data_IF_079688952468
#
_entry.id   IF_079688952468
#
_cell.length_a   1.000
_cell.length_b   1.000
_cell.length_c   1.000
_cell.angle_alpha   90.00
_cell.angle_beta   90.00
_cell.angle_gamma   90.00
#
_symmetry.space_group_name_H-M   'P 1'
#
loop_
_entity.id
_entity.type
_entity.pdbx_description
1 polymer ?
#
# COMPACT_ATOMS: atom_id res chain seq x y z
N UNK A 1 3.33 18.00 24.88
CA UNK A 1 3.50 17.84 23.73
C UNK A 1 3.00 16.63 23.23
N UNK A 2 3.14 15.27 24.05
CA UNK A 2 2.83 14.48 23.61
C UNK A 2 1.31 14.30 23.73
N UNK A 3 0.35 14.94 24.52
CA UNK A 3 -1.00 15.14 24.66
C UNK A 3 -1.66 16.12 23.32
N UNK A 4 -0.40 17.28 23.07
CA UNK A 4 -1.35 18.06 22.13
C UNK A 4 -1.92 17.15 20.68
N UNK A 5 -2.83 17.71 20.02
CA UNK A 5 -3.42 17.30 18.81
C UNK A 5 -2.39 17.98 17.59
N UNK A 6 -2.77 17.69 16.45
CA UNK A 6 -1.82 17.52 15.50
C UNK A 6 -1.47 19.46 14.64
N UNK A 7 -2.62 19.75 15.18
CA UNK A 7 -2.89 21.61 14.60
C UNK A 7 -1.79 22.44 16.36
N UNK A 8 -1.96 21.65 17.41
CA UNK A 8 -1.51 22.35 18.42
C UNK A 8 -0.04 22.02 18.46
N UNK A 9 0.23 21.50 18.07
CA UNK A 9 2.37 20.57 17.88
C UNK A 9 2.46 21.39 16.74
N UNK A 10 2.05 21.76 16.04
CA UNK A 10 2.58 22.61 14.77
C UNK A 10 2.57 23.88 15.20
N UNK A 11 1.25 24.57 15.51
CA UNK A 11 1.07 25.56 16.36
C UNK A 11 2.71 26.33 16.99
N UNK A 12 3.07 24.80 18.35
CA UNK A 12 4.05 24.84 19.16
C UNK A 12 5.43 24.84 18.67
N UNK A 13 5.66 24.05 17.61
CA UNK A 13 6.83 24.02 16.64
C UNK A 13 7.14 25.38 15.70
N UNK A 14 5.96 25.97 15.32
CA UNK A 14 6.06 27.17 14.71
C UNK A 14 6.91 28.32 15.53
N UNK A 15 5.95 28.69 17.08
CA UNK A 15 6.12 29.16 18.07
C UNK A 15 7.65 29.06 18.29
N UNK A 16 8.42 28.26 18.27
CA UNK A 16 9.31 27.30 18.76
C UNK A 16 10.43 28.00 18.25
N UNK A 17 10.34 27.61 17.10
CA UNK A 17 11.10 28.38 15.94
C UNK A 17 11.56 29.86 15.57
N UNK A 18 10.23 30.64 15.99
CA UNK A 18 10.49 32.49 16.08
C UNK A 18 11.77 32.73 16.95
N UNK A 19 12.36 32.25 17.66
CA UNK A 19 13.61 32.92 18.73
C UNK A 19 14.53 31.98 18.83
N UNK A 20 16.06 32.77 18.84
CA UNK A 20 16.94 31.87 18.95
C UNK A 20 17.19 31.13 20.66
N UNK A 21 16.31 31.66 21.69
CA UNK A 21 16.68 31.07 22.98
C UNK A 21 15.46 29.96 22.97
N UNK A 22 14.69 30.07 22.17
CA UNK A 22 13.36 28.99 22.33
C UNK A 22 14.13 27.47 20.93
N UNK A 23 14.48 28.00 20.28
CA UNK A 23 15.11 26.91 19.34
C UNK A 23 16.11 26.64 19.64
N UNK A 24 17.25 27.02 20.26
CA UNK A 24 17.53 25.81 21.24
C UNK A 24 17.21 24.88 21.95
N UNK A 25 15.97 25.62 23.08
CA UNK A 25 15.25 24.34 23.90
C UNK A 25 14.48 23.34 22.78
N UNK A 26 14.26 23.63 21.75
CA UNK A 26 13.28 22.73 21.14
C UNK A 26 14.66 21.98 20.32
N UNK A 27 15.52 21.89 20.22
CA UNK A 27 16.54 21.66 19.44
C UNK A 27 17.66 20.28 20.64
N UNK A 28 17.36 21.19 21.20
CA UNK A 28 17.53 20.27 22.83
C UNK A 28 16.42 19.10 23.49
N UNK A 29 15.43 19.38 22.85
CA UNK A 29 14.16 18.73 23.39
C UNK A 29 14.56 17.47 22.27
N UNK A 30 14.81 17.92 20.21
CA UNK A 30 15.28 16.76 19.67
C UNK A 30 15.99 15.91 20.05
N UNK A 31 17.71 16.48 20.31
CA UNK A 31 18.47 15.95 20.45
C UNK A 31 18.38 14.45 21.85
N UNK A 32 17.31 14.87 22.85
CA UNK A 32 17.28 14.06 23.50
C UNK A 32 16.24 13.29 23.12
N UNK A 33 15.40 13.39 22.13
CA UNK A 33 14.24 12.36 21.61
C UNK A 33 13.02 12.42 22.49
N UNK A 34 12.65 13.64 23.03
CA UNK A 34 11.45 14.18 23.66
C UNK A 34 10.56 14.53 22.12
N UNK A 35 11.12 15.43 21.24
CA UNK A 35 10.29 15.56 19.92
C UNK A 35 11.17 15.00 18.87
N UNK A 36 10.11 13.95 18.14
CA UNK A 36 10.64 13.57 16.77
C UNK A 36 11.36 14.72 15.96
N UNK A 37 12.59 14.40 15.39
CA UNK A 37 12.89 15.15 14.67
C UNK A 37 12.03 15.27 12.89
N UNK A 38 12.03 14.21 12.54
CA UNK A 38 10.52 14.31 11.36
C UNK A 38 9.71 15.20 11.56
N UNK A 39 9.03 15.73 13.11
CA UNK A 39 7.88 16.71 13.20
C UNK A 39 8.48 17.94 12.95
N UNK A 40 9.73 17.96 12.58
CA UNK A 40 10.21 19.12 11.94
C UNK A 40 10.33 19.35 10.36
N UNK A 41 9.21 20.59 10.15
CA UNK A 41 9.32 20.59 8.96
C UNK A 41 10.60 21.28 8.33
N UNK A 42 10.49 21.11 6.67
CA UNK A 42 11.66 21.81 6.11
C UNK A 42 11.37 23.43 5.63
N UNK A 43 10.27 23.98 5.84
CA UNK A 43 10.26 25.05 6.86
C UNK A 43 10.49 25.78 7.77
N UNK A 44 10.32 24.73 8.63
CA UNK A 44 10.75 25.02 10.14
C UNK A 44 11.99 25.28 10.42
N UNK A 45 12.59 24.13 9.61
CA UNK A 45 14.12 24.19 9.89
C UNK A 45 14.99 25.11 8.68
N UNK A 46 14.76 25.36 8.00
CA UNK A 46 14.75 26.93 7.27
C UNK A 46 14.27 27.98 8.01
N UNK A 47 13.44 28.43 8.74
CA UNK A 47 13.17 29.04 9.39
C UNK A 47 14.53 29.07 10.70
N UNK A 48 14.52 28.42 11.99
CA UNK A 48 15.70 28.49 12.44
C UNK A 48 17.08 28.94 12.03
N UNK A 49 17.04 28.67 10.47
CA UNK A 49 18.41 28.74 10.27
C UNK A 49 18.44 30.42 9.51
N UNK A 50 17.75 31.01 9.34
CA UNK A 50 16.74 32.80 9.17
C UNK A 50 17.43 33.28 10.36
N UNK A 51 17.52 32.47 11.63
CA UNK A 51 17.59 33.01 12.84
C UNK A 51 18.98 33.66 13.13
N UNK A 52 20.37 33.76 12.02
CA UNK A 52 21.70 33.42 12.09
C UNK A 52 22.15 33.39 13.33
N UNK A 53 21.72 32.40 14.43
CA UNK A 53 22.44 32.15 15.10
C UNK A 53 23.31 30.85 15.62
N UNK A 54 24.95 30.65 15.99
CA UNK A 54 25.37 30.02 15.80
C UNK A 54 25.25 28.40 16.87
N UNK A 55 24.59 28.95 17.62
CA UNK A 55 24.71 27.63 18.75
C UNK A 55 22.93 26.77 18.30
N UNK A 56 21.97 27.54 17.10
CA UNK A 56 20.76 26.66 16.74
C UNK A 56 21.62 26.14 15.46
N UNK A 57 22.45 26.94 14.75
CA UNK A 57 22.73 26.03 13.77
C UNK A 57 23.64 24.68 14.29
N UNK A 58 24.81 24.91 15.03
CA UNK A 58 25.49 23.84 15.75
C UNK A 58 24.14 23.09 15.81
N UNK A 59 23.27 23.42 16.70
CA UNK A 59 22.28 22.14 17.16
C UNK A 59 21.63 21.54 16.03
N UNK A 60 21.37 22.09 14.92
CA UNK A 60 20.63 21.76 13.68
C UNK A 60 21.50 20.98 13.17
N UNK A 61 22.44 21.47 12.75
CA UNK A 61 23.66 20.27 11.93
C UNK A 61 23.73 19.01 13.31
N UNK A 62 23.40 19.02 14.33
CA UNK A 62 24.43 17.52 15.64
C UNK A 62 23.30 17.12 15.45
N UNK A 63 21.91 17.24 15.44
CA UNK A 63 20.14 16.78 15.68
C UNK A 63 19.63 16.40 14.84
N UNK A 64 19.54 17.25 13.90
CA UNK A 64 18.62 17.43 12.93
C UNK A 64 19.53 16.48 11.47
N UNK A 65 20.46 17.71 10.79
CA UNK A 65 21.32 17.48 9.54
C UNK A 65 21.73 18.39 9.03
N UNK A 66 21.77 18.06 7.34
CA UNK A 66 21.82 19.60 6.22
C UNK A 66 20.82 19.75 6.15
N UNK A 67 20.86 21.07 6.10
CA UNK A 67 19.78 22.09 5.38
C UNK A 67 20.38 22.82 4.10
N UNK A 68 19.83 22.73 3.38
CA UNK A 68 20.43 22.96 1.95
C UNK A 68 19.69 24.62 1.52
N UNK A 69 19.93 25.55 1.24
CA UNK A 69 19.60 26.51 0.94
C UNK A 69 18.33 26.46 -0.29
N UNK A 70 17.80 27.71 -0.24
CA UNK A 70 16.25 27.14 -1.53
C UNK A 70 16.89 27.19 -3.01
N UNK A 71 15.96 26.09 -3.17
CA UNK A 71 16.60 26.09 -5.06
C UNK A 71 14.93 26.84 -5.51
N UNK A 72 15.53 27.58 -6.43
CA UNK A 72 14.16 28.64 -7.09
C UNK A 72 13.71 27.37 -8.52
N UNK A 73 14.31 26.35 -8.54
CA UNK A 73 13.30 25.40 -9.37
C UNK A 73 12.46 24.99 -8.93
N UNK A 74 13.27 24.02 -7.81
CA UNK A 74 12.57 23.34 -7.13
C UNK A 74 11.64 24.21 -6.00
N UNK A 75 11.35 25.27 -5.75
CA UNK A 75 10.37 26.09 -5.58
C UNK A 75 8.56 26.33 -6.43
N UNK A 76 9.12 26.21 -7.90
CA UNK A 76 8.75 26.50 -8.77
C UNK A 76 7.90 25.01 -9.20
N UNK A 77 8.50 24.19 -9.21
CA UNK A 77 8.03 22.76 -8.87
C UNK A 77 6.99 22.43 -8.36
N UNK A 78 7.78 22.81 -6.75
CA UNK A 78 6.58 22.46 -5.63
C UNK A 78 5.66 23.02 -6.11
N UNK A 79 5.47 25.04 -6.22
CA UNK A 79 4.29 25.46 -6.27
C UNK A 79 3.65 24.91 -8.16
N UNK A 80 4.10 24.44 -8.98
CA UNK A 80 2.92 23.56 -9.78
C UNK A 80 2.08 22.68 -9.65
N UNK A 81 2.87 21.62 -8.75
CA UNK A 81 2.08 20.43 -8.14
C UNK A 81 1.40 21.05 -7.37
N UNK A 82 1.43 22.10 -6.29
CA UNK A 82 0.65 22.44 -5.14
C UNK A 82 -0.64 22.97 -6.02
N UNK A 83 -0.61 23.60 -7.09
CA UNK A 83 -1.62 23.79 -8.08
C UNK A 83 -2.23 22.68 -8.76
N UNK A 84 -2.26 21.64 -9.36
CA UNK A 84 -1.95 20.49 -9.65
C UNK A 84 -2.95 19.55 -8.68
N UNK A 85 -2.46 19.70 -6.84
CA UNK A 85 -3.61 19.20 -6.60
C UNK A 85 -4.50 19.74 -5.74
N UNK A 86 -4.89 21.42 -5.95
CA UNK A 86 -5.97 22.02 -6.01
C UNK A 86 -7.16 21.88 -6.95
N UNK A 87 -7.28 21.14 -8.13
CA UNK A 87 -7.68 20.77 -8.81
C UNK A 87 -8.84 19.82 -8.31
N UNK A 88 -10.24 19.46 -8.65
CA UNK A 88 -11.35 18.81 -8.36
C UNK A 88 -10.59 17.23 -7.85
N UNK A 89 -11.27 16.66 -7.23
CA UNK A 89 -10.91 15.30 -6.99
C UNK A 89 -11.50 14.58 -8.22
N UNK A 90 -10.57 13.32 -8.81
CA UNK A 90 -11.12 12.12 -10.07
C UNK A 90 -12.15 11.54 -9.75
N UNK A 91 -13.12 11.77 -10.47
CA UNK A 91 -14.55 11.37 -11.06
C UNK A 91 -14.67 9.76 -11.10
N UNK A 92 -13.61 8.95 -10.68
CA UNK A 92 -13.95 7.60 -10.87
C UNK A 92 -14.17 6.94 -9.50
N UNK A 93 -13.94 7.62 -8.54
CA UNK A 93 -14.47 6.90 -7.29
C UNK A 93 -12.70 6.27 -6.93
N UNK A 94 -12.08 6.14 -7.75
CA UNK A 94 -11.00 4.94 -7.53
C UNK A 94 -9.46 5.56 -6.90
N UNK A 95 -9.47 6.51 -6.56
CA UNK A 95 -8.42 8.06 -6.57
C UNK A 95 -7.40 7.57 -6.04
N UNK A 96 -7.52 7.01 -4.66
CA UNK A 96 -7.13 6.14 -3.57
C UNK A 96 -6.28 4.93 -3.75
N UNK A 97 -7.27 3.84 -4.52
CA UNK A 97 -6.52 3.05 -5.02
C UNK A 97 -5.80 2.93 -6.13
N UNK A 98 -5.99 3.40 -6.89
CA UNK A 98 -4.53 4.70 -8.16
C UNK A 98 -3.84 4.94 -7.04
N UNK A 99 -3.71 5.93 -6.27
CA UNK A 99 -2.53 6.54 -5.73
C UNK A 99 -1.42 4.82 -5.00
N UNK A 100 -2.35 4.18 -4.62
CA UNK A 100 -1.80 2.90 -4.15
C UNK A 100 -0.58 2.01 -5.00
N UNK A 101 -1.34 2.02 -5.81
CA UNK A 101 -0.81 1.78 -7.06
C UNK A 101 0.54 2.39 -7.60
N UNK A 102 0.49 3.82 -7.82
CA UNK A 102 1.53 4.81 -7.99
C UNK A 102 2.77 5.00 -6.82
N UNK A 103 2.16 4.10 -5.37
CA UNK A 103 2.99 4.55 -4.47
C UNK A 103 3.83 2.80 -4.75
N UNK A 104 3.13 1.88 -4.78
CA UNK A 104 4.12 0.65 -4.67
C UNK A 104 5.14 0.55 -5.91
N UNK A 105 4.90 1.29 -7.20
CA UNK A 105 5.87 0.77 -8.25
C UNK A 105 6.85 1.97 -8.44
N UNK A 106 6.71 3.34 -7.08
CA UNK A 106 7.72 4.08 -7.21
C UNK A 106 8.06 4.79 -5.80
N UNK A 107 7.60 4.54 -4.82
CA UNK A 107 7.93 5.14 -3.11
C UNK A 107 8.34 3.35 -2.41
N UNK A 108 7.08 2.32 -2.52
CA UNK A 108 7.16 1.37 -1.70
C UNK A 108 8.64 0.34 -1.69
N UNK A 109 9.47 1.22 -3.08
CA UNK A 109 11.13 -0.53 -2.80
C UNK A 109 11.81 0.91 -1.66
N UNK A 110 11.72 1.51 -1.21
CA UNK A 110 12.23 2.03 -0.02
C UNK A 110 11.48 2.54 1.31
N UNK A 111 10.01 2.87 0.95
CA UNK A 111 9.32 3.43 1.82
C UNK A 111 8.40 2.19 2.35
N UNK A 112 8.04 2.10 3.62
CA UNK A 112 6.96 1.18 4.15
C UNK A 112 5.69 2.47 4.22
N UNK A 113 4.28 1.99 3.89
CA UNK A 113 2.74 2.79 4.56
C UNK A 113 1.97 1.48 4.52
N UNK A 114 1.51 1.50 6.02
CA UNK A 114 0.81 0.46 6.66
C UNK A 114 0.82 -0.73 6.45
N UNK A 115 2.27 -0.87 6.91
CA UNK A 115 3.26 -2.10 6.68
C UNK A 115 4.20 -2.45 5.65
N UNK A 116 3.14 -2.74 4.40
CA UNK A 116 4.19 -3.20 3.23
C UNK A 116 5.19 -2.24 2.53
N UNK A 117 6.41 -2.56 2.54
CA UNK A 117 7.57 -1.46 2.01
C UNK A 117 9.21 -1.73 2.51
N UNK A 118 9.97 -1.36 1.87
CA UNK A 118 11.38 -1.27 2.20
C UNK A 118 11.27 -0.52 3.55
N UNK A 119 12.79 -0.66 3.75
CA UNK A 119 13.26 -0.36 4.94
C UNK A 119 14.59 0.51 4.88
N UNK A 120 14.53 1.60 3.69
CA UNK A 120 15.55 2.14 2.81
C UNK A 120 15.72 3.87 3.95
N UNK A 121 14.33 4.03 3.48
CA UNK A 121 13.72 5.15 3.75
C UNK A 121 12.89 4.98 5.11
N UNK A 122 12.56 5.99 5.57
CA UNK A 122 11.92 6.07 6.92
C UNK A 122 10.19 5.32 6.61
N UNK A 123 9.76 4.70 7.49
CA UNK A 123 7.88 4.43 7.63
C UNK A 123 6.99 5.36 7.51
N UNK A 124 6.17 5.83 6.52
CA UNK A 124 5.65 7.06 5.84
C UNK A 124 4.31 7.18 6.92
N UNK A 125 4.04 5.51 7.17
CA UNK A 125 2.51 5.39 8.20
C UNK A 125 2.19 6.76 9.41
N UNK A 126 3.25 7.30 9.95
CA UNK A 126 2.85 7.72 11.02
C UNK A 126 4.00 9.21 10.81
N UNK A 127 3.84 9.56 9.57
CA UNK A 127 4.83 10.60 9.21
C UNK A 127 4.18 11.63 8.99
N UNK A 128 4.17 13.29 9.08
CA UNK A 128 3.59 14.41 8.89
C UNK A 128 3.05 14.51 7.47
N UNK A 129 2.50 12.89 6.74
CA UNK A 129 1.82 13.18 5.22
C UNK A 129 0.65 13.46 5.30
N UNK A 130 -0.63 13.92 6.35
CA UNK A 130 -1.39 14.98 5.89
C UNK A 130 -1.15 16.39 5.49
N UNK A 131 0.09 16.84 6.07
CA UNK A 131 0.58 18.04 5.81
C UNK A 131 1.06 18.28 4.64
N UNK A 132 0.69 18.73 3.92
CA UNK A 132 0.34 18.94 1.67
C UNK A 132 2.03 19.61 2.00
N UNK A 133 2.39 20.94 2.73
CA UNK A 133 3.75 21.11 2.50
C UNK A 133 4.89 20.39 2.76
N UNK A 134 4.44 19.75 3.81
CA UNK A 134 5.56 18.64 4.32
C UNK A 134 5.93 17.50 3.21
N UNK A 135 4.85 17.14 3.08
CA UNK A 135 5.10 16.12 1.83
C UNK A 135 5.44 16.57 0.25
N UNK A 136 5.26 17.90 -0.27
CA UNK A 136 5.22 18.70 -1.67
C UNK A 136 7.39 18.84 -1.23
N UNK A 137 7.32 19.50 -0.14
CA UNK A 137 9.10 19.61 0.08
C UNK A 137 9.72 18.27 -0.16
N UNK A 138 9.38 17.08 0.78
CA UNK A 138 10.18 16.14 1.01
C UNK A 138 10.51 15.35 -0.22
N UNK A 139 9.38 15.37 -0.78
CA UNK A 139 9.09 14.43 -2.57
C UNK A 139 9.49 15.29 -3.61
N UNK A 140 9.64 16.23 -3.45
CA UNK A 140 10.59 17.22 -4.52
C UNK A 140 11.50 17.89 -4.39
N UNK A 141 12.28 18.00 -2.94
CA UNK A 141 13.51 18.20 -2.47
C UNK A 141 13.56 17.35 -1.85
N UNK A 142 13.60 16.29 -2.09
CA UNK A 142 14.17 15.51 -0.94
C UNK A 142 15.77 15.48 -0.68
N UNK A 143 16.84 16.43 -0.83
CA UNK A 143 17.98 17.03 -0.68
C UNK A 143 17.94 17.77 0.32
N UNK A 144 16.82 18.85 0.34
CA UNK A 144 16.63 19.83 0.87
C UNK A 144 16.89 19.96 2.49
N UNK A 145 16.42 19.36 2.94
CA UNK A 145 16.49 18.42 4.48
C UNK A 145 16.77 17.01 4.53
N UNK A 146 17.82 16.68 4.93
CA UNK A 146 18.28 15.25 4.84
C UNK A 146 18.54 14.64 6.79
N UNK A 147 18.05 14.17 7.27
CA UNK A 147 18.16 13.56 8.78
C UNK A 147 19.93 12.58 8.49
N UNK A 148 20.52 13.28 9.32
CA UNK A 148 21.57 12.15 9.26
C UNK A 148 21.66 10.95 9.18
N UNK A 149 20.99 10.01 9.18
CA UNK A 149 20.64 8.81 9.33
C UNK A 149 20.12 8.49 8.02
N UNK A 150 19.77 9.05 6.92
CA UNK A 150 19.56 9.36 5.95
C UNK A 150 20.51 9.66 4.84
N UNK A 151 21.65 10.32 5.16
CA UNK A 151 22.34 10.58 4.18
C UNK A 151 23.11 9.53 3.47
N UNK A 152 23.65 9.99 2.09
CA UNK A 152 24.32 8.99 1.46
C UNK A 152 25.70 8.90 1.93
N UNK A 153 26.35 8.03 2.06
CA UNK A 153 27.95 7.74 2.65
C UNK A 153 28.15 6.83 1.17
N UNK A 154 29.44 7.93 0.67
CA UNK A 154 29.88 7.35 -0.26
C UNK A 154 31.37 6.62 0.08
N UNK A 155 31.40 5.44 0.12
CA UNK A 155 32.94 4.92 -0.15
C UNK A 155 33.91 4.83 -0.98
N UNK A 156 35.05 5.11 -1.12
CA UNK A 156 35.84 4.66 -1.82
C UNK A 156 36.57 3.28 -1.63
N UNK A 157 37.07 2.31 -2.35
CA UNK A 157 37.57 1.70 -1.83
C UNK A 157 39.36 1.36 -2.84
N UNK A 158 40.46 1.33 -2.03
CA UNK A 158 41.44 0.92 -2.19
C UNK A 158 42.08 0.40 -3.91
N UNK A 159 41.33 -0.56 -4.23
CA UNK A 159 41.11 -1.02 -5.16
C UNK A 159 40.22 -0.18 -6.54
N UNK A 160 40.19 0.86 -5.76
CA UNK A 160 39.26 1.88 -7.21
C UNK A 160 37.75 1.88 -7.17
N UNK A 161 36.90 0.87 -6.53
CA UNK A 161 35.55 0.38 -6.44
C UNK A 161 34.79 1.75 -5.67
N UNK A 162 33.64 2.24 -6.12
CA UNK A 162 33.01 3.12 -5.20
C UNK A 162 31.42 2.41 -5.08
N UNK A 163 31.86 2.72 -3.66
CA UNK A 163 30.10 1.77 -2.84
C UNK A 163 29.29 3.08 -2.27
N UNK A 164 28.21 3.05 -2.70
CA UNK A 164 27.48 4.29 -1.97
C UNK A 164 26.04 3.73 -1.58
N UNK A 165 25.90 4.06 -0.57
CA UNK A 165 24.79 4.07 0.15
C UNK A 165 24.28 4.07 1.86
N UNK A 166 23.57 3.84 2.38
CA UNK A 166 23.46 4.75 3.79
C UNK A 166 23.94 3.65 4.87
N UNK A 167 24.52 4.36 5.13
CA UNK A 167 25.16 3.65 6.99
C UNK A 167 24.61 2.80 7.46
N UNK A 168 24.42 1.87 7.34
CA UNK A 168 23.30 0.82 8.70
C UNK A 168 23.98 0.52 10.06
N UNK A 169 25.44 0.21 9.90
CA UNK A 169 26.36 -0.25 11.19
C UNK A 169 27.84 0.17 11.07
N UNK A 170 28.32 0.26 11.95
CA UNK A 170 29.47 0.63 11.86
C UNK A 170 30.08 -0.22 13.28
N UNK A 171 31.44 -0.79 12.96
CA UNK A 171 31.69 -1.19 14.26
C UNK A 171 33.66 -0.73 14.04
N UNK A 172 34.46 -1.10 15.42
CA UNK A 172 36.02 -0.82 15.02
C UNK A 172 36.22 -1.08 13.86
N UNK A 173 35.77 -2.05 13.01
CA UNK A 173 37.06 -2.25 11.87
C UNK A 173 35.88 -2.46 10.61
N UNK A 174 34.75 -2.65 10.14
CA UNK A 174 33.94 -2.37 9.39
C UNK A 174 32.78 -1.41 9.78
N UNK A 175 32.17 -0.88 8.32
CA UNK A 175 31.08 -0.22 7.76
C UNK A 175 30.21 -0.94 7.01
N UNK A 176 28.73 -1.17 7.85
CA UNK A 176 27.77 -1.27 6.53
C UNK A 176 26.90 -0.81 5.86
N UNK A 177 27.06 -0.57 4.50
CA UNK A 177 25.98 0.16 3.34
C UNK A 177 24.96 -0.32 3.31
N UNK A 178 23.49 0.65 2.84
CA UNK A 178 22.69 -0.49 2.04
C UNK A 178 22.55 0.82 0.87
N UNK A 179 22.61 0.00 -0.42
CA UNK A 179 21.78 0.84 -0.96
C UNK A 179 20.52 0.55 -1.33
N UNK A 180 20.11 0.50 -2.50
CA UNK A 180 18.78 0.45 -3.37
C UNK A 180 18.65 -1.08 -3.07
N UNK A 181 19.68 -1.84 -3.81
CA UNK A 181 19.39 -2.99 -4.47
C UNK A 181 20.31 -3.93 -3.51
N UNK A 182 21.23 -3.93 -2.30
CA UNK A 182 22.40 -4.62 -1.80
C UNK A 182 22.96 -4.20 -0.36
N UNK A 183 22.90 -4.73 0.58
CA UNK A 183 23.73 -4.27 1.70
C UNK A 183 24.85 -5.07 1.70
N UNK A 184 26.37 -4.22 2.22
CA UNK A 184 27.87 -4.41 1.96
C UNK A 184 28.59 -4.09 2.92
N UNK A 185 29.00 -5.11 3.38
CA UNK A 185 29.73 -4.72 4.74
C UNK A 185 30.77 -4.74 4.21
N UNK A 186 31.69 -3.90 4.31
CA UNK A 186 33.15 -3.60 3.74
C UNK A 186 34.36 -2.87 4.72
N UNK A 187 35.46 -3.53 5.36
CA UNK A 187 36.45 -3.35 5.90
C UNK A 187 36.90 -2.22 5.83
N UNK A 188 37.08 -1.49 7.15
CA UNK A 188 37.45 0.34 7.45
C UNK A 188 39.36 0.45 6.39
N UNK A 189 39.92 -1.09 6.53
CA UNK A 189 41.04 -0.77 5.95
C UNK A 189 41.75 -1.47 4.49
N UNK A 190 39.75 -1.48 3.69
CA UNK A 190 40.04 -1.89 2.40
C UNK A 190 39.21 -0.81 1.51
N UNK A 191 39.57 0.56 2.99
CA UNK A 191 38.91 2.20 1.99
C UNK A 191 39.90 3.02 2.28
N UNK A 192 39.59 3.61 1.10
CA UNK A 192 40.59 4.44 0.72
C UNK A 192 40.17 5.83 1.14
N UNK A 193 38.77 6.06 1.00
CA UNK A 193 38.02 7.07 1.31
C UNK A 193 36.76 6.72 2.11
N UNK A 194 36.45 7.68 2.92
CA UNK A 194 34.52 7.74 3.09
C UNK A 194 33.80 8.31 3.76
N UNK A 195 33.10 9.35 2.83
CA UNK A 195 32.49 10.60 3.14
C UNK A 195 30.98 10.55 3.22
N UNK A 196 30.76 11.56 3.49
CA UNK A 196 29.25 11.69 4.05
C UNK A 196 28.80 13.07 2.94
N UNK A 197 27.88 12.19 1.86
CA UNK A 197 27.42 13.40 0.77
C UNK A 197 26.26 14.13 1.78
N UNK A 198 25.95 14.96 1.08
CA UNK A 198 25.28 16.50 1.46
C UNK A 198 23.67 16.37 0.79
N UNK A 199 23.99 15.07 -0.20
CA UNK A 199 22.56 14.19 -0.73
C UNK A 199 21.55 13.82 -0.44
N UNK A 200 20.20 13.46 -0.65
CA UNK A 200 19.63 12.16 -0.14
C UNK A 200 20.10 11.21 -0.91
N UNK A 201 19.78 10.12 -0.38
CA UNK A 201 19.19 8.62 -1.22
C UNK A 201 18.20 8.63 -2.09
N UNK A 202 17.28 9.78 -1.28
CA UNK A 202 16.17 9.51 -2.12
C UNK A 202 16.24 10.20 -3.53
N UNK A 203 15.70 9.60 -4.68
CA UNK A 203 16.08 10.37 -6.14
C UNK A 203 15.26 11.59 -6.76
N UNK A 204 15.51 12.63 -7.14
CA UNK A 204 14.76 13.54 -7.64
C UNK A 204 13.92 13.21 -9.08
N UNK A 205 12.94 13.91 -8.97
CA UNK A 205 12.17 13.89 -10.30
C UNK A 205 11.25 12.06 -10.38
N UNK A 206 10.97 12.12 -9.39
CA UNK A 206 10.19 10.48 -9.41
C UNK A 206 8.48 11.04 -10.08
N UNK A 207 8.57 12.44 -9.90
CA UNK A 207 7.17 12.43 -10.33
C UNK A 207 7.11 13.14 -12.13
N UNK A 208 8.05 12.74 -12.37
CA UNK A 208 8.40 13.51 -13.56
C UNK A 208 7.74 12.90 -14.78
N UNK A 209 7.81 11.06 -14.43
CA UNK A 209 7.52 10.36 -15.99
C UNK A 209 5.75 10.05 -15.21
N UNK A 210 5.02 10.67 -14.36
CA UNK A 210 3.70 10.44 -13.62
C UNK A 210 2.70 11.16 -14.64
N UNK A 211 1.93 10.63 -15.07
CA UNK A 211 0.32 11.43 -15.33
C UNK A 211 -0.13 12.56 -14.32
N UNK A 212 -0.62 13.40 -14.73
CA UNK A 212 -0.91 14.31 -13.70
C UNK A 212 -2.34 13.72 -12.81
N UNK A 213 -2.81 13.19 -13.12
CA UNK A 213 -3.61 12.49 -12.16
C UNK A 213 -2.95 11.28 -11.36
N UNK A 214 -1.81 10.56 -11.90
CA UNK A 214 -1.37 9.70 -10.85
C UNK A 214 -0.59 10.64 -9.86
N UNK A 215 -0.28 11.67 -10.14
CA UNK A 215 0.45 12.55 -8.63
C UNK A 215 -0.48 12.97 -8.40
N UNK A 216 -1.89 13.70 -8.52
CA UNK A 216 -2.40 14.12 -7.54
C UNK A 216 -3.37 12.42 -6.75
N UNK A 217 -3.69 11.46 -7.33
CA UNK A 217 -4.01 10.51 -7.27
C UNK A 217 -2.54 9.64 -5.51
N UNK A 218 -1.37 9.79 -6.24
CA UNK A 218 -0.53 9.38 -5.46
C UNK A 218 -0.71 10.20 -4.02
N UNK A 219 -0.39 11.41 -4.34
CA UNK A 219 -0.72 12.52 -2.93
C UNK A 219 -1.96 12.47 -1.73
N UNK A 220 -3.09 11.87 -2.93
CA UNK A 220 -4.43 11.70 -1.86
C UNK A 220 -4.13 10.65 -0.91
N UNK A 221 -3.61 9.17 -1.79
CA UNK A 221 -3.04 8.11 -0.79
C UNK A 221 -2.02 8.27 0.16
N UNK A 222 -0.87 9.12 -0.10
CA UNK A 222 -0.16 9.68 0.66
C UNK A 222 -0.53 10.35 2.13
N UNK A 223 -1.98 11.04 1.96
CA UNK A 223 -2.29 12.10 2.58
C UNK A 223 -3.40 10.79 3.34
N UNK A 224 -3.99 9.86 3.09
CA UNK A 224 -5.10 9.07 3.68
C UNK A 224 -4.86 8.20 5.00
N UNK A 225 -5.90 8.67 5.88
CA UNK A 225 -5.66 7.89 7.04
C UNK A 225 -5.14 6.36 7.25
N UNK A 226 -5.98 5.83 6.24
CA UNK A 226 -6.32 4.40 5.76
C UNK A 226 -5.92 3.85 4.79
N UNK A 227 -5.40 2.24 4.82
CA UNK A 227 -5.29 1.61 3.77
C UNK A 227 -6.15 0.92 2.71
N UNK A 228 -6.12 1.10 1.63
CA UNK A 228 -7.30 0.61 0.78
C UNK A 228 -6.53 0.23 -0.31
N UNK A 229 -7.60 -0.91 -1.05
CA UNK A 229 -7.70 -1.98 -2.28
C UNK A 229 -6.06 -1.40 -3.10
N UNK A 230 -5.40 -2.04 -3.77
CA UNK A 230 -4.77 -2.05 -4.41
C UNK A 230 -4.84 -1.96 -5.74
N UNK A 231 -4.95 -1.26 -6.47
CA UNK A 231 -5.55 -1.22 -8.06
C UNK A 231 -4.86 -2.08 -9.06
N UNK A 232 -5.64 -3.15 -9.65
CA UNK A 232 -4.97 -4.28 -10.41
C UNK A 232 -4.69 -3.70 -11.34
N UNK A 233 -3.33 -4.09 -11.92
CA UNK A 233 -3.15 -3.33 -13.53
C UNK A 233 -2.42 -4.43 -14.30
N UNK A 234 -2.20 -5.10 -14.93
CA UNK A 234 -1.16 -6.11 -15.63
C UNK A 234 -0.30 -6.39 -15.25
N UNK A 235 0.76 -5.40 -14.87
CA UNK A 235 2.00 -5.48 -14.36
C UNK A 235 1.97 -6.02 -13.13
N UNK A 236 0.93 -5.91 -12.12
CA UNK A 236 0.60 -6.83 -10.85
C UNK A 236 -0.18 -7.99 -10.67
N UNK A 237 -1.01 -8.52 -11.86
CA UNK A 237 -1.50 -9.23 -11.59
C UNK A 237 -0.94 -10.75 -11.36
N UNK A 238 0.31 -10.92 -11.31
CA UNK A 238 0.89 -11.97 -11.24
C UNK A 238 0.65 -12.18 -9.29
N UNK A 239 0.73 -11.38 -8.70
CA UNK A 239 0.42 -10.95 -7.26
C UNK A 239 -0.59 -11.97 -6.61
N UNK A 240 -2.33 -12.19 -7.87
CA UNK A 240 -3.01 -12.22 -7.20
C UNK A 240 -3.20 -13.66 -6.51
N UNK A 241 -2.23 -14.39 -6.82
CA UNK A 241 -2.32 -15.26 -6.10
C UNK A 241 -1.04 -16.52 -6.55
N UNK A 242 -0.20 -16.46 -5.56
CA UNK A 242 1.43 -17.22 -5.65
C UNK A 242 1.45 -18.85 -5.95
N UNK A 243 0.10 -18.97 -5.87
CA UNK A 243 0.20 -20.91 -5.59
C UNK A 243 0.32 -21.34 -3.99
N UNK A 244 0.83 -21.05 -3.21
CA UNK A 244 2.06 -21.38 -1.93
C UNK A 244 1.40 -20.85 -0.70
N UNK A 245 1.04 -19.87 -0.60
CA UNK A 245 0.73 -18.35 0.22
C UNK A 245 -0.62 -17.60 0.31
N UNK A 246 -1.09 -17.00 1.77
CA UNK A 246 -1.96 -15.88 1.37
C UNK A 246 -1.49 -14.57 1.32
N UNK A 247 -0.33 -14.76 0.94
CA UNK A 247 -0.05 -13.02 0.58
C UNK A 247 -0.84 -12.40 -0.25
N UNK A 248 -1.15 -11.42 -0.37
CA UNK A 248 -2.17 -10.41 -0.50
C UNK A 248 -3.57 -10.76 -0.34
N UNK A 249 -3.83 -11.52 0.53
CA UNK A 249 -5.33 -12.21 1.04
C UNK A 249 -5.19 -11.79 2.65
N UNK A 250 -6.08 -11.41 2.94
CA UNK A 250 -6.68 -11.50 4.40
C UNK A 250 -7.70 -11.42 5.08
N UNK A 251 -7.78 -12.56 5.96
CA UNK A 251 -8.74 -13.28 6.71
C UNK A 251 -8.17 -13.90 7.69
N UNK A 252 -8.96 -14.63 8.57
CA UNK A 252 -8.73 -15.27 10.08
C UNK A 252 -7.93 -16.83 9.37
N UNK A 253 -6.73 -16.62 10.02
CA UNK A 253 -5.63 -18.00 10.01
C UNK A 253 -6.20 -19.37 10.26
N UNK A 254 -7.22 -19.00 11.25
CA UNK A 254 -8.02 -20.16 12.00
C UNK A 254 -8.70 -20.81 10.86
N UNK A 255 -9.13 -20.61 9.92
CA UNK A 255 -10.62 -20.33 9.15
C UNK A 255 -9.45 -20.80 7.41
N UNK A 256 -8.53 -19.94 7.33
CA UNK A 256 -8.22 -19.48 6.06
C UNK A 256 -6.43 -20.53 6.09
N UNK A 257 -6.21 -21.08 4.69
CA UNK A 257 -4.75 -21.42 4.66
C UNK A 257 -4.98 -22.10 3.02
N UNK A 258 -3.82 -22.43 2.73
CA UNK A 258 -3.34 -22.99 1.48
C UNK A 258 -2.22 -24.25 1.55
N UNK A 259 -3.40 -25.48 0.92
CA UNK A 259 -2.85 -26.84 0.93
C UNK A 259 -2.07 -27.41 -0.35
N UNK A 260 -0.72 -27.83 -0.33
CA UNK A 260 -0.56 -28.56 -1.65
C UNK A 260 -1.64 -29.21 -2.26
N UNK A 261 -1.64 -29.23 -3.53
CA UNK A 261 -2.87 -29.89 -4.72
C UNK A 261 -1.75 -31.06 -4.79
N UNK A 262 -1.72 -32.64 -4.60
CA UNK A 262 -0.75 -33.32 -5.31
C UNK A 262 -0.89 -33.51 -6.62
N UNK A 263 -1.80 -32.65 -7.32
CA UNK A 263 -2.30 -32.97 -8.97
C UNK A 263 -1.57 -31.52 -9.17
N UNK A 264 -1.30 -30.28 -8.82
CA UNK A 264 -0.60 -29.18 -9.59
C UNK A 264 0.38 -28.37 -8.48
N UNK A 265 1.46 -27.72 -9.47
CA UNK A 265 2.03 -26.85 -8.94
C UNK A 265 2.01 -26.20 -8.03
N UNK A 266 0.63 -25.24 -8.03
CA UNK A 266 -0.20 -24.61 -7.46
C UNK A 266 -1.13 -25.06 -6.22
N UNK A 267 -1.01 -24.65 -4.87
CA UNK A 267 -1.94 -24.87 -4.03
C UNK A 267 -2.99 -24.59 -3.73
N UNK A 268 -4.05 -24.79 -3.10
CA UNK A 268 -5.28 -25.09 -2.60
C UNK A 268 -6.12 -23.95 -1.82
N UNK A 269 -6.40 -22.89 -1.94
CA UNK A 269 -6.99 -21.80 -1.16
C UNK A 269 -8.07 -22.76 0.17
N UNK A 270 -8.12 -22.85 1.23
CA UNK A 270 -9.25 -24.00 1.91
C UNK A 270 -9.62 -23.06 2.90
N UNK A 271 -10.94 -22.83 2.77
CA UNK A 271 -11.40 -22.18 3.83
C UNK A 271 -12.11 -23.75 4.64
N UNK A 272 -11.68 -23.47 6.28
CA UNK A 272 -12.48 -24.77 6.96
C UNK A 272 -12.93 -24.42 8.38
N UNK A 273 -14.05 -24.49 8.54
CA UNK A 273 -14.22 -24.38 10.21
C UNK A 273 -15.07 -25.20 10.81
N UNK A 274 -15.14 -25.71 11.81
CA UNK A 274 -15.84 -26.24 12.80
C UNK A 274 -17.48 -25.75 13.22
N UNK A 275 -17.45 -24.65 12.77
CA UNK A 275 -18.81 -23.55 12.48
C UNK A 275 -18.51 -22.27 13.01
N UNK A 276 -19.31 -21.41 12.81
CA UNK A 276 -18.83 -20.29 12.40
C UNK A 276 -19.97 -19.15 13.28
N UNK A 277 -19.87 -18.08 14.08
CA UNK A 277 -21.06 -17.76 14.52
C UNK A 277 -21.38 -16.16 14.14
N UNK A 278 -20.32 -16.02 12.70
CA UNK A 278 -20.73 -14.85 11.36
C UNK A 278 -20.10 -15.32 10.37
N UNK A 279 -20.34 -14.37 9.24
CA UNK A 279 -19.50 -14.72 8.50
C UNK A 279 -17.73 -14.73 8.46
N UNK A 280 -17.27 -15.47 7.69
CA UNK A 280 -16.00 -15.48 7.26
C UNK A 280 -15.16 -15.23 5.79
N UNK A 281 -14.42 -14.03 5.98
CA UNK A 281 -13.96 -13.59 4.18
C UNK A 281 -12.40 -13.78 4.39
N UNK A 282 -12.12 -14.37 2.73
CA UNK A 282 -10.36 -14.58 2.39
C UNK A 282 -10.76 -13.35 1.73
N UNK A 283 -10.41 -11.84 2.29
CA UNK A 283 -10.54 -10.95 1.03
C UNK A 283 -8.74 -10.80 0.50
N UNK A 284 -9.20 -10.34 -1.04
CA UNK A 284 -7.95 -9.74 -2.00
C UNK A 284 -7.49 -8.46 -1.47
N UNK A 285 -6.01 -8.02 -1.33
CA UNK A 285 -5.61 -6.55 -1.13
C UNK A 285 -6.53 -5.52 -2.71
N UNK A 286 -6.73 -6.74 -3.44
CA UNK A 286 -6.86 -6.08 -5.51
C UNK A 286 -8.06 -5.80 -5.36
N UNK A 287 -8.51 -4.12 -5.80
CA UNK A 287 -9.45 -3.55 -6.59
C UNK A 287 -9.11 -3.71 -7.59
N UNK A 288 -10.49 -4.49 -8.62
CA UNK A 288 -10.88 -4.48 -9.80
C UNK A 288 -12.27 -4.20 -10.39
N UNK A 289 -11.95 -3.30 -11.44
CA UNK A 289 -13.43 -3.13 -12.13
C UNK A 289 -13.68 -3.83 -13.51
N UNK A 290 -12.98 -3.71 -14.58
CA UNK A 290 -13.27 -4.84 -15.78
C UNK A 290 -12.16 -5.97 -15.39
N UNK A 291 -12.95 -7.14 -15.57
CA UNK A 291 -12.08 -8.45 -15.39
C UNK A 291 -12.95 -9.39 -15.46
N UNK A 292 -11.95 -10.71 -15.80
CA UNK A 292 -12.43 -11.83 -15.84
C UNK A 292 -11.90 -13.01 -15.16
N UNK A 293 -12.25 -13.19 -14.03
CA UNK A 293 -11.95 -14.20 -13.18
C UNK A 293 -12.07 -15.53 -13.73
N UNK A 294 -11.27 -16.33 -13.60
CA UNK A 294 -11.68 -18.02 -13.12
C UNK A 294 -11.39 -18.81 -12.38
N UNK A 295 -12.04 -19.81 -11.54
CA UNK A 295 -11.38 -20.48 -10.83
C UNK A 295 -12.16 -22.01 -10.76
N UNK A 296 -11.29 -23.24 -9.91
CA UNK A 296 -12.45 -24.08 -9.60
C UNK A 296 -12.69 -23.98 -8.33
N UNK A 297 -13.74 -24.49 -7.98
CA UNK A 297 -14.39 -24.53 -6.31
C UNK A 297 -14.75 -26.20 -5.60
N UNK A 298 -14.41 -26.69 -4.78
CA UNK A 298 -14.90 -27.78 -3.89
C UNK A 298 -15.47 -27.51 -2.83
N UNK A 299 -16.98 -27.25 -2.51
CA UNK A 299 -17.93 -27.28 -1.45
C UNK A 299 -17.77 -29.35 -0.79
N UNK A 300 -16.50 -29.20 0.06
CA UNK A 300 -16.81 -31.04 0.52
C UNK A 300 -17.93 -31.14 1.00
N UNK A 301 -18.52 -32.65 0.85
CA UNK A 301 -19.86 -32.93 0.77
C UNK A 301 -20.59 -32.26 0.77
N UNK A 302 -20.76 -31.74 -0.07
CA UNK A 302 -21.57 -30.59 -0.77
C UNK A 302 -22.53 -29.87 0.72
N UNK A 303 -21.96 -29.95 1.53
CA UNK A 303 -22.44 -29.01 2.71
C UNK A 303 -21.62 -27.60 3.36
N UNK A 304 -22.75 -26.95 3.59
CA UNK A 304 -22.76 -25.68 3.89
C UNK A 304 -23.03 -24.84 2.89
N UNK A 305 -22.79 -23.48 2.57
CA UNK A 305 -22.37 -22.24 2.06
C UNK A 305 -21.61 -21.22 1.96
N UNK A 306 -21.16 -21.12 1.09
CA UNK A 306 -20.08 -20.22 0.42
C UNK A 306 -20.25 -19.41 -0.66
N UNK A 307 -19.43 -18.48 -1.27
CA UNK A 307 -19.68 -17.64 -2.08
C UNK A 307 -18.08 -16.89 -2.30
N UNK A 308 -18.09 -16.56 -3.69
CA UNK A 308 -17.26 -15.60 -4.40
C UNK A 308 -17.46 -14.10 -4.36
N UNK A 309 -17.11 -13.16 -3.34
CA UNK A 309 -17.59 -11.80 -3.37
C UNK A 309 -16.53 -11.36 -4.78
N UNK A 310 -17.35 -10.19 -5.56
CA UNK A 310 -17.07 -9.51 -6.91
C UNK A 310 -17.08 -8.16 -6.79
N UNK A 311 -16.19 -7.15 -6.84
CA UNK A 311 -16.85 -5.28 -7.43
C UNK A 311 -17.47 -5.34 -5.94
N UNK A 312 -17.03 -5.77 -4.42
CA UNK A 312 -17.59 -6.15 -2.99
C UNK A 312 -16.36 -4.37 -2.44
N UNK A 313 -17.03 -4.44 -1.32
CA UNK A 313 -16.45 -3.44 -0.47
C UNK A 313 -16.26 -4.43 0.68
N UNK A 314 -15.44 -3.98 1.78
CA UNK A 314 -14.91 -4.42 2.96
C UNK A 314 -15.85 -3.29 4.10
N UNK A 315 -16.80 -3.74 4.93
CA UNK A 315 -17.35 -3.00 5.88
C UNK A 315 -16.65 -2.84 7.45
N UNK A 316 -16.94 -2.14 8.09
CA UNK A 316 -16.23 -1.70 9.54
C UNK A 316 -15.72 -2.71 10.29
N UNK A 317 -16.69 -4.13 10.51
CA UNK A 317 -17.27 -5.04 11.42
C UNK A 317 -16.61 -6.25 10.51
N UNK A 318 -16.29 -6.02 9.24
CA UNK A 318 -15.01 -7.16 8.79
C UNK A 318 -15.62 -7.97 7.90
N UNK A 319 -17.21 -7.89 8.10
CA UNK A 319 -17.90 -7.88 6.70
C UNK A 319 -17.43 -8.08 5.24
N UNK A 320 -18.41 -8.23 4.33
CA UNK A 320 -18.03 -7.81 2.94
C UNK A 320 -19.46 -7.88 2.34
N UNK A 321 -19.57 -6.50 1.64
CA UNK A 321 -21.07 -6.16 0.92
C UNK A 321 -20.53 -5.63 -0.33
N UNK A 322 -21.78 -6.40 -1.26
CA UNK A 322 -21.69 -6.84 -2.72
C UNK A 322 -21.86 -7.84 -3.76
N UNK A 323 -21.00 -7.90 -4.63
CA UNK A 323 -22.04 -9.22 -5.59
C UNK A 323 -21.46 -9.95 -5.11
N UNK A 324 -22.19 -11.82 -5.20
CA UNK A 324 -21.74 -12.73 -4.52
C UNK A 324 -22.14 -13.86 -5.68
N UNK A 325 -21.34 -14.67 -6.35
CA UNK A 325 -21.20 -15.91 -7.09
C UNK A 325 -21.41 -16.87 -5.90
N UNK A 326 -22.63 -17.34 -5.93
CA UNK A 326 -23.64 -18.53 -4.07
C UNK A 326 -23.09 -20.17 -4.84
N UNK A 327 -23.03 -20.52 -3.67
CA UNK A 327 -22.18 -21.63 -3.34
C UNK A 327 -22.61 -22.78 -2.23
N UNK A 328 -23.29 -23.80 -2.96
CA UNK A 328 -23.70 -24.75 -2.04
C UNK A 328 -25.42 -25.25 -2.69
N UNK A 329 -26.29 -26.44 -1.67
CA UNK A 329 -27.52 -26.84 -2.48
C UNK A 329 -28.03 -25.58 -2.55
N UNK A 330 -28.78 -25.58 -3.48
CA UNK A 330 -30.01 -24.72 -3.86
C UNK A 330 -29.77 -23.27 -4.41
N UNK A 331 -28.48 -23.03 -3.95
CA UNK A 331 -27.48 -21.27 -4.18
C UNK A 331 -26.66 -21.28 -5.47
N UNK A 332 -26.13 -22.91 -5.95
CA UNK A 332 -25.14 -22.99 -7.19
C UNK A 332 -25.55 -22.08 -7.77
N UNK A 333 -24.44 -20.72 -8.83
CA UNK A 333 -24.96 -20.21 -9.77
C UNK A 333 -25.78 -19.01 -10.02
N UNK A 334 -26.38 -19.13 -8.73
CA UNK A 334 -27.05 -17.39 -8.49
C UNK A 334 -26.25 -16.54 -7.93
N UNK A 335 -26.58 -15.09 -8.93
CA UNK A 335 -26.18 -13.50 -8.06
C UNK A 335 -27.15 -13.19 -6.62
N UNK A 336 -26.07 -12.94 -5.36
CA UNK A 336 -26.71 -12.33 -4.41
C UNK A 336 -25.85 -10.70 -4.26
N UNK A 337 -26.64 -10.00 -4.27
CA UNK A 337 -25.76 -8.70 -3.58
C UNK A 337 -25.74 -8.66 -1.82
N UNK A 338 -24.70 -9.30 -1.18
CA UNK A 338 -24.40 -8.91 0.29
C UNK A 338 -24.66 -7.70 0.75
N UNK A 339 -25.18 -7.23 1.85
CA UNK A 339 -25.27 -6.47 2.44
C UNK A 339 -26.07 -4.90 1.18
N UNK A 340 -27.03 -5.77 0.44
CA UNK A 340 -27.49 -4.72 -0.64
C UNK A 340 -28.62 -5.40 -1.24
N UNK A 341 -29.38 -5.85 -2.06
CA UNK A 341 -30.56 -6.02 -2.99
C UNK A 341 -31.12 -7.12 -2.44
N UNK A 342 -29.98 -8.56 -1.79
CA UNK A 342 -30.23 -9.74 -1.61
C UNK A 342 -30.00 -10.54 -2.94
N UNK A 343 -31.64 -11.47 -2.56
CA UNK A 343 -31.10 -11.82 -4.59
C UNK A 343 -31.27 -11.12 -5.87
N UNK A 344 -30.53 -10.93 -6.83
CA UNK A 344 -30.59 -10.50 -7.74
C UNK A 344 -31.00 -11.27 -9.01
N UNK A 345 -30.29 -12.40 -9.16
CA UNK A 345 -30.71 -13.25 -10.29
C UNK A 345 -30.65 -14.96 -9.23
N UNK A 346 -32.04 -15.05 -9.55
CA UNK A 346 -32.35 -16.84 -9.03
C UNK A 346 -32.05 -17.72 -9.58
N UNK A 347 -31.69 -17.66 -11.17
CA UNK A 347 -31.29 -18.43 -11.74
C UNK A 347 -30.32 -19.42 -11.26
N UNK A 348 -30.02 -20.53 -11.03
CA UNK A 348 -28.87 -21.31 -10.65
C UNK A 348 -28.66 -21.54 -12.49
N UNK A 349 -27.43 -22.37 -11.89
CA UNK A 349 -27.14 -24.01 -12.63
C UNK A 349 -27.29 -25.20 -12.65
N UNK A 350 -28.12 -25.74 -13.76
CA UNK A 350 -28.48 -26.75 -14.17
C UNK A 350 -27.57 -28.05 -13.74
N UNK A 351 -26.21 -27.88 -13.81
CA UNK A 351 -25.18 -28.57 -13.95
C UNK A 351 -24.09 -28.63 -12.65
N UNK A 352 -24.24 -29.24 -11.19
CA UNK A 352 -23.34 -29.18 -10.60
C UNK A 352 -22.97 -30.00 -10.42
N UNK A 353 -21.45 -30.69 -10.06
CA UNK A 353 -21.07 -31.74 -9.66
C UNK A 353 -20.35 -31.61 -7.89
N UNK A 354 -21.87 -32.68 -7.24
CA UNK A 354 -21.84 -32.40 -5.86
C UNK A 354 -20.37 -33.20 -5.22
N UNK A 355 -19.90 -32.74 -4.18
CA UNK A 355 -18.51 -32.75 -3.85
C UNK A 355 -17.70 -33.03 -4.60
N UNK A 356 -17.75 -32.11 -5.66
CA UNK A 356 -16.62 -32.41 -6.83
C UNK A 356 -16.40 -30.89 -6.89
N UNK A 357 -15.30 -31.16 -7.96
CA UNK A 357 -14.93 -29.27 -8.75
C UNK A 357 -15.93 -29.18 -9.20
N UNK A 358 -16.18 -27.96 -9.53
CA UNK A 358 -17.17 -27.17 -10.46
C UNK A 358 -16.13 -26.00 -10.81
N UNK A 359 -16.03 -25.13 -11.69
CA UNK A 359 -15.49 -24.07 -12.73
C UNK A 359 -16.12 -23.01 -12.90
N UNK A 360 -15.85 -22.35 -11.95
CA UNK A 360 -16.89 -20.67 -12.29
C UNK A 360 -15.54 -20.01 -13.02
N UNK A 361 -16.52 -18.95 -13.90
CA UNK A 361 -16.24 -18.16 -14.74
C UNK A 361 -16.69 -16.95 -14.09
N UNK A 362 -16.31 -15.70 -13.65
CA UNK A 362 -16.90 -14.66 -13.16
C UNK A 362 -16.55 -13.21 -14.21
N UNK A 363 -17.21 -12.47 -14.98
CA UNK A 363 -16.48 -11.78 -15.79
C UNK A 363 -17.50 -10.42 -15.50
N UNK A 364 -17.30 -9.12 -15.39
CA UNK A 364 -17.94 -7.66 -15.37
C UNK A 364 -17.09 -7.07 -16.46
N UNK A 365 -17.79 -6.10 -16.64
CA UNK A 365 -17.45 -5.37 -17.99
C UNK A 365 -18.21 -4.02 -18.01
N UNK A 366 -17.72 -2.77 -17.54
CA UNK A 366 -18.79 -1.73 -17.42
C UNK A 366 -19.76 -2.21 -16.25
N UNK A 367 -20.95 -1.80 -16.49
CA UNK A 367 -22.29 -2.66 -15.61
C UNK A 367 -22.90 -3.72 -15.95
N UNK A 368 -22.28 -4.42 -17.18
CA UNK A 368 -22.30 -5.68 -17.41
C UNK A 368 -21.42 -7.38 -16.39
N UNK A 369 -22.29 -7.74 -15.80
CA UNK A 369 -21.93 -8.69 -15.05
C UNK A 369 -22.17 -9.94 -15.66
N UNK A 370 -21.51 -11.13 -16.01
CA UNK A 370 -21.64 -12.19 -16.55
C UNK A 370 -21.18 -14.00 -15.57
N UNK A 371 -21.74 -14.73 -15.67
CA UNK A 371 -21.10 -15.91 -14.42
C UNK A 371 -21.40 -16.62 -15.50
N UNK A 372 -20.86 -17.71 -15.53
CA UNK A 372 -20.92 -19.15 -15.95
C UNK A 372 -20.39 -20.66 -14.75
N UNK A 373 -20.77 -21.18 -14.61
CA UNK A 373 -20.57 -22.66 -13.97
C UNK A 373 -20.43 -23.69 -14.67
N UNK A 374 -19.72 -24.46 -14.75
CA UNK A 374 -19.52 -25.67 -15.58
C UNK A 374 -19.46 -25.42 -17.40
N UNK A 375 -19.33 -23.97 -17.90
CA UNK A 375 -19.41 -23.51 -18.93
C UNK A 375 -21.02 -23.14 -18.97
N UNK A 376 -21.83 -23.69 -18.31
CA UNK A 376 -23.05 -23.41 -18.31
C UNK A 376 -23.29 -22.13 -17.94
N UNK A 377 -24.14 -21.05 -18.67
CA UNK A 377 -24.05 -19.27 -18.15
C UNK A 377 -25.07 -19.50 -17.29
N UNK A 378 -25.08 -19.16 -16.41
CA UNK A 378 -25.98 -18.48 -15.26
C UNK A 378 -26.58 -17.28 -14.95
N UNK A 379 -25.62 -15.96 -15.17
CA UNK A 379 -25.82 -14.78 -15.09
C UNK A 379 -25.67 -13.86 -16.45
N UNK A 380 -26.29 -13.28 -16.71
CA UNK A 380 -26.21 -11.88 -17.85
C UNK A 380 -26.90 -10.49 -17.56
N UNK A 381 -26.51 -9.75 -17.09
CA UNK A 381 -27.04 -8.67 -16.78
C UNK A 381 -26.35 -7.45 -16.66
N UNK A 382 -27.41 -6.52 -17.60
CA UNK A 382 -26.95 -5.21 -17.18
C UNK A 382 -27.06 -4.44 -16.16
N UNK A 383 -26.28 -4.00 -15.18
CA UNK A 383 -26.78 -3.46 -14.17
C UNK A 383 -26.42 -2.21 -13.45
N UNK A 384 -27.36 -1.04 -13.99
CA UNK A 384 -26.36 0.47 -13.89
C UNK A 384 -26.51 0.79 -12.06
N UNK A 385 -27.06 0.46 -11.59
CA UNK A 385 -27.05 0.38 -9.45
C UNK A 385 -25.62 0.12 -9.17
N UNK A 386 -25.52 -1.38 -9.77
CA UNK A 386 -23.86 -1.83 -9.81
C UNK A 386 -23.02 -1.18 -9.44
N UNK A 387 -22.02 -1.66 -8.10
CA UNK A 387 -20.95 -1.10 -8.22
C UNK A 387 -19.82 -1.80 -9.67
N UNK A 388 -18.92 -0.91 -9.87
CA UNK A 388 -18.33 -0.60 -11.04
C UNK A 388 -16.58 -1.03 -10.62
N UNK A 389 -16.38 -1.45 -9.16
CA UNK A 389 -15.35 -2.01 -8.96
C UNK A 389 -15.38 -2.14 -7.51
N UNK A 390 -14.10 -3.21 -6.90
CA UNK A 390 -13.85 -3.21 -5.48
C UNK A 390 -13.48 -4.51 -5.72
N UNK A 391 -13.13 -5.21 -4.28
CA UNK A 391 -12.35 -6.32 -4.19
C UNK A 391 -13.19 -7.56 -4.73
N UNK A 392 -11.92 -8.71 -4.72
CA UNK A 392 -12.83 -10.12 -4.78
C UNK A 392 -12.16 -10.38 -2.99
N UNK A 393 -13.36 -11.55 -2.65
CA UNK A 393 -12.75 -11.76 -1.33
C UNK A 393 -14.03 -13.71 -1.74
N UNK A 394 -13.44 -14.40 -0.89
CA UNK A 394 -13.97 -15.52 -0.44
C UNK A 394 -14.82 -16.06 0.75
N UNK A 395 -15.62 -16.45 0.30
CA UNK A 395 -16.71 -16.75 1.93
C UNK A 395 -16.50 -18.14 2.13
N UNK A 396 -16.49 -18.30 3.88
CA UNK A 396 -16.96 -19.32 4.41
C UNK A 396 -18.54 -19.04 5.59
N UNK A 397 -19.77 -19.37 4.94
CA UNK A 397 -20.55 -18.95 5.82
C UNK A 397 -20.96 -19.32 6.75
N UNK A 398 -21.84 -18.41 7.85
CA UNK A 398 -22.16 -19.34 8.93
C UNK A 398 -22.52 -19.80 9.35
N UNK A 399 -22.82 -20.62 10.72
CA UNK A 399 -23.35 -22.31 10.46
C UNK A 399 -22.67 -23.08 11.13
N UNK A 400 -22.98 -24.38 10.71
CA UNK A 400 -22.34 -25.58 11.14
C UNK A 400 -20.56 -25.58 10.66
N UNK A 401 -19.97 -27.23 10.50
CA UNK A 401 -18.76 -27.39 9.79
C UNK A 401 -18.81 -27.22 8.28
N UNK A 402 -17.77 -26.35 7.88
CA UNK A 402 -18.14 -26.42 6.03
C UNK A 402 -16.35 -26.29 6.32
N UNK A 403 -15.96 -27.09 4.90
CA UNK A 403 -14.73 -26.56 3.96
C UNK A 403 -15.39 -26.83 2.63
N UNK A 404 -14.67 -25.37 2.06
CA UNK A 404 -14.80 -24.95 0.99
C UNK A 404 -13.06 -24.65 0.32
N UNK A 405 -12.92 -25.32 -1.08
CA UNK A 405 -11.63 -25.66 -1.53
C UNK A 405 -11.26 -24.53 -2.84
N UNK A 406 -10.30 -23.60 -3.09
CA UNK A 406 -10.39 -22.95 -4.29
C UNK A 406 -8.80 -23.20 -4.46
N UNK A 407 -9.38 -23.37 -6.21
CA UNK A 407 -7.70 -23.90 -7.04
C UNK A 407 -8.09 -23.18 -8.76
N UNK A 408 -7.24 -23.54 -9.36
CA UNK A 408 -6.13 -22.62 -10.99
C UNK A 408 -7.57 -21.17 -10.68
N UNK A 409 -7.16 -20.45 -9.35
CA UNK A 409 -7.19 -18.97 -10.03
C UNK A 409 -6.53 -18.36 -11.10
N UNK A 410 -7.42 -18.17 -11.97
CA UNK A 410 -7.09 -16.89 -13.39
C UNK A 410 -7.84 -15.46 -13.57
N UNK A 411 -6.92 -14.56 -13.61
CA UNK A 411 -7.70 -13.22 -13.44
C UNK A 411 -6.76 -12.14 -14.45
N UNK A 412 -8.04 -11.81 -15.31
CA UNK A 412 -7.53 -11.06 -16.78
C UNK A 412 -8.06 -9.79 -16.70
N UNK A 413 -7.78 -8.80 -16.78
CA UNK A 413 -8.02 -7.52 -16.91
C UNK A 413 -8.63 -7.10 -18.54
N UNK A 414 -10.19 -6.71 -18.42
CA UNK A 414 -10.71 -6.53 -19.63
C UNK A 414 -10.06 -5.04 -19.87
N UNK A 415 -10.34 -4.76 -21.10
CA UNK A 415 -10.53 -3.38 -22.01
C UNK A 415 -11.77 -2.87 -20.96
N UNK A 416 -11.42 -1.43 -21.00
CA UNK A 416 -12.36 -0.62 -20.58
C UNK A 416 -13.51 -0.39 -21.82
N UNK A 417 -14.66 -0.37 -21.81
CA UNK A 417 -15.67 -0.37 -22.98
C UNK A 417 -16.77 1.03 -23.21
#
# INVERSE_FOLDING_TARGET
YPDYSADERRDALATLCARPSWARELLGAVGDGRVPKQELSAFQLRALRQLEDAEVDRLLDLYVGLVRPEDPGKQREIARVRALLDEAPLDDGGELARGREVFTRTCQQCHGLFGPGGALGPDLTGANRTEREYLLSNVLDPSGVVANEYKTTVARLADGRLVTGIERARTPTSVTLQSETERVTLALDELAELELSPLSTMPEGLLDALAPDDVRALFAYLASPTQVPLRATSANLHGFFDGRTLAGWHGDPSVWSVEPAPENAVGEIVGRTAGLARNEFLKSEYELGDFRLSLAVRLVGDAGNSGIQFRSRELEDGEVGGYQADIGPGWWGKLYEEHGRGLVVERGAATVVSDGWNRYVIECQGARVRTWLNDEPCVDLEDDAGARAGIVALQVHSGGPTEVRFRDLRLELLPAR
#
